data_IF_971372122490
#
_entry.id   IF_971372122490
#
_cell.length_a   1.000
_cell.length_b   1.000
_cell.length_c   1.000
_cell.angle_alpha   90.00
_cell.angle_beta   90.00
_cell.angle_gamma   90.00
#
_symmetry.space_group_name_H-M   'P 1'
#
loop_
_entity.id
_entity.type
_entity.pdbx_description
1 polymer ?
#
# COMPACT_ATOMS: atom_id res chain seq x y z
N UNK A 1 3.35 4.01 -39.95
CA UNK A 1 4.39 3.63 -38.41
C UNK A 1 3.57 3.79 -36.94
N UNK A 2 2.88 2.79 -36.81
CA UNK A 2 2.41 2.76 -35.36
C UNK A 2 3.31 3.10 -34.39
N UNK A 3 3.27 4.10 -34.00
CA UNK A 3 4.40 4.30 -32.66
C UNK A 3 3.64 3.21 -31.61
N UNK A 4 4.79 2.53 -30.80
CA UNK A 4 4.36 1.70 -29.96
C UNK A 4 4.33 2.53 -28.36
N UNK A 5 3.02 2.42 -27.79
CA UNK A 5 2.54 2.90 -26.71
C UNK A 5 3.58 2.97 -25.64
N UNK A 6 4.16 3.77 -25.37
CA UNK A 6 5.51 4.02 -24.40
C UNK A 6 4.50 2.74 -22.62
N UNK A 7 3.74 2.79 -22.74
CA UNK A 7 3.11 1.82 -21.32
C UNK A 7 3.34 0.76 -21.54
N UNK A 8 3.48 -0.03 -22.65
CA UNK A 8 4.11 -1.48 -23.13
C UNK A 8 5.66 -1.55 -22.98
N UNK A 9 6.69 -0.60 -22.67
CA UNK A 9 8.18 -0.45 -22.48
C UNK A 9 8.20 -0.82 -20.80
N UNK A 10 7.56 -0.82 -19.98
CA UNK A 10 7.85 -0.64 -18.56
C UNK A 10 6.90 -1.82 -18.21
N UNK A 11 6.10 -2.76 -18.90
CA UNK A 11 5.71 -4.15 -18.21
C UNK A 11 6.73 -5.29 -18.42
N UNK A 12 7.76 -5.33 -19.18
CA UNK A 12 8.52 -6.03 -19.22
C UNK A 12 9.63 -6.51 -17.80
N UNK A 13 9.22 -7.45 -17.52
CA UNK A 13 10.55 -7.76 -16.51
C UNK A 13 11.69 -8.13 -16.65
N UNK A 14 12.98 -7.43 -16.59
CA UNK A 14 14.24 -7.94 -16.96
C UNK A 14 15.30 -8.60 -15.84
N UNK A 15 16.12 -9.34 -16.12
CA UNK A 15 16.89 -9.54 -15.16
C UNK A 15 18.01 -8.40 -14.52
N UNK A 16 18.06 -7.52 -15.65
CA UNK A 16 18.44 -5.88 -14.56
C UNK A 16 17.25 -5.62 -13.94
N UNK A 17 16.50 -5.39 -14.21
CA UNK A 17 15.25 -4.99 -13.27
C UNK A 17 14.59 -5.78 -12.06
N UNK A 18 14.98 -6.84 -11.86
CA UNK A 18 14.92 -7.93 -10.86
C UNK A 18 15.49 -7.89 -10.00
N UNK A 19 16.89 -8.12 -10.71
CA UNK A 19 17.95 -7.75 -9.45
C UNK A 19 18.05 -6.52 -9.05
N UNK A 20 18.25 -5.09 -9.77
CA UNK A 20 17.97 -3.70 -9.19
C UNK A 20 17.00 -3.60 -8.20
N UNK A 21 15.54 -4.24 -8.65
CA UNK A 21 14.37 -4.18 -6.94
C UNK A 21 14.87 -4.64 -5.84
N UNK A 22 15.34 -6.48 -6.14
CA UNK A 22 15.78 -7.34 -5.05
C UNK A 22 17.07 -6.28 -4.34
N UNK A 23 18.15 -5.76 -4.97
CA UNK A 23 19.12 -5.25 -4.20
C UNK A 23 18.54 -3.59 -3.30
N UNK A 24 17.92 -3.01 -4.44
CA UNK A 24 17.52 -1.68 -3.80
C UNK A 24 16.19 -1.92 -2.21
N UNK A 25 15.42 -3.05 -2.27
CA UNK A 25 14.62 -3.54 -1.43
C UNK A 25 16.08 -3.17 0.31
N UNK A 26 16.73 -4.80 -0.13
CA UNK A 26 17.47 -4.87 0.54
C UNK A 26 18.26 -3.78 1.38
N UNK A 27 18.62 -2.72 0.22
CA UNK A 27 19.46 -1.38 1.21
C UNK A 27 18.33 -1.13 1.92
N UNK A 28 17.30 -0.75 1.45
CA UNK A 28 16.19 0.07 2.17
C UNK A 28 15.74 -0.64 3.65
N UNK A 29 15.89 -1.93 3.61
CA UNK A 29 15.62 -2.61 5.02
C UNK A 29 16.47 -2.45 5.90
N UNK A 30 17.89 -2.27 5.64
CA UNK A 30 19.33 -2.23 5.90
C UNK A 30 18.95 -0.88 6.46
N UNK A 31 19.28 0.19 5.74
CA UNK A 31 18.86 1.44 6.08
C UNK A 31 18.29 1.88 7.35
N UNK A 32 17.00 1.49 7.21
CA UNK A 32 15.76 0.88 7.95
C UNK A 32 16.12 0.71 9.37
N UNK A 33 16.97 -0.07 9.73
CA UNK A 33 17.40 -1.03 10.93
C UNK A 33 18.47 -0.26 11.56
N UNK A 34 19.04 0.77 10.80
CA UNK A 34 20.08 1.76 11.17
C UNK A 34 19.55 3.15 11.71
N UNK A 35 18.44 3.12 11.53
CA UNK A 35 17.61 4.22 11.31
C UNK A 35 18.07 5.59 10.66
N UNK A 36 18.53 5.18 9.41
CA UNK A 36 19.59 5.86 8.60
C UNK A 36 18.68 6.23 7.46
N UNK A 37 17.34 5.84 7.39
CA UNK A 37 16.59 6.42 6.44
C UNK A 37 15.29 7.02 6.63
N UNK A 38 14.57 8.19 6.73
CA UNK A 38 13.16 8.46 7.25
C UNK A 38 11.98 7.70 6.16
N UNK A 39 11.26 7.11 6.51
CA UNK A 39 10.03 6.55 6.06
C UNK A 39 8.91 7.07 6.22
N UNK A 40 9.07 8.09 7.42
CA UNK A 40 7.70 8.19 7.56
C UNK A 40 6.46 8.66 6.55
N UNK A 41 7.01 9.29 5.42
CA UNK A 41 5.73 9.79 4.37
C UNK A 41 5.44 8.72 3.86
N UNK A 42 5.96 7.92 3.35
CA UNK A 42 5.52 6.27 2.98
C UNK A 42 4.68 5.58 3.76
N UNK A 43 4.68 5.46 4.79
CA UNK A 43 4.20 5.51 6.02
C UNK A 43 3.09 5.71 6.68
N UNK A 44 2.77 7.23 6.58
CA UNK A 44 1.88 7.98 6.07
C UNK A 44 0.69 8.05 5.49
N UNK A 45 1.09 7.38 3.95
CA UNK A 45 0.23 7.18 2.94
C UNK A 45 -0.45 6.11 3.10
N UNK A 46 0.32 4.68 3.98
CA UNK A 46 -0.21 3.41 3.61
C UNK A 46 -1.25 3.56 4.99
N UNK A 47 -0.66 3.86 5.89
CA UNK A 47 -1.21 3.98 7.43
C UNK A 47 -1.75 5.23 7.65
N UNK A 48 -2.91 5.76 6.45
CA UNK A 48 -2.88 7.18 6.97
C UNK A 48 -4.30 6.66 8.02
N UNK A 49 -4.20 8.01 8.53
CA UNK A 49 -4.90 7.77 10.47
C UNK A 49 -6.21 8.23 9.84
N UNK A 50 -7.08 8.93 8.69
CA UNK A 50 -7.85 9.34 8.56
C UNK A 50 -9.14 8.24 7.39
N UNK A 51 -8.21 7.59 6.26
CA UNK A 51 -8.99 6.05 6.08
C UNK A 51 -8.90 5.31 7.18
N UNK A 52 -7.98 5.02 8.38
CA UNK A 52 -8.26 3.95 8.94
C UNK A 52 -9.97 4.45 10.14
N UNK A 53 -9.52 5.86 10.60
CA UNK A 53 -10.86 6.58 11.69
C UNK A 53 -12.11 5.71 10.79
N UNK A 54 -12.21 6.08 9.20
CA UNK A 54 -13.68 6.43 8.21
C UNK A 54 -13.53 4.74 7.90
N UNK A 55 -12.65 3.75 7.77
CA UNK A 55 -13.12 2.54 8.14
C UNK A 55 -13.76 1.91 9.10
N UNK A 56 -13.15 2.48 10.42
CA UNK A 56 -13.14 2.42 12.09
C UNK A 56 -15.01 2.42 12.11
N UNK A 57 -15.29 3.67 11.31
CA UNK A 57 -16.90 4.58 11.28
C UNK A 57 -18.06 3.22 10.94
N UNK A 58 -17.50 3.34 9.67
CA UNK A 58 -18.71 2.40 8.80
C UNK A 58 -18.66 0.93 9.23
N UNK A 59 -17.67 0.61 10.03
CA UNK A 59 -17.62 -1.07 10.86
C UNK A 59 -18.25 -0.71 11.86
N UNK A 60 -18.16 0.51 13.27
CA UNK A 60 -19.29 0.36 13.14
C UNK A 60 -20.77 0.43 13.34
N UNK A 61 -20.99 1.05 12.34
CA UNK A 61 -22.13 1.30 11.96
C UNK A 61 -22.55 0.19 11.64
N UNK A 62 -21.94 -0.63 10.49
CA UNK A 62 -22.59 -1.96 10.36
C UNK A 62 -22.38 -2.67 11.18
N UNK A 63 -22.08 -2.77 12.41
CA UNK A 63 -22.52 -3.38 13.49
C UNK A 63 -23.35 -3.19 14.39
N UNK A 64 -23.77 -1.73 14.55
CA UNK A 64 -24.77 -1.17 14.73
C UNK A 64 -26.32 -1.74 14.22
N UNK A 65 -25.96 -1.62 13.23
CA UNK A 65 -27.42 -2.19 11.82
C UNK A 65 -27.95 -3.62 12.26
N UNK A 66 -26.35 -4.34 12.34
CA UNK A 66 -26.61 -6.18 12.40
C UNK A 66 -26.94 -6.47 13.79
N UNK A 67 -26.84 -5.76 14.79
CA UNK A 67 -27.69 -6.16 16.30
C UNK A 67 -28.61 -5.33 16.45
N UNK A 68 -29.18 -4.23 15.20
CA UNK A 68 -30.50 -4.18 15.28
C UNK A 68 -31.63 -4.91 14.58
N UNK A 69 -30.97 -5.48 13.56
CA UNK A 69 -31.59 -6.71 12.59
C UNK A 69 -31.75 -7.94 13.71
N UNK A 70 -31.15 -8.13 14.39
CA UNK A 70 -31.11 -9.60 15.32
C UNK A 70 -32.23 -9.24 15.75
N UNK A 71 -32.18 -7.89 16.98
CA UNK A 71 -33.18 -7.66 17.93
C UNK A 71 -34.55 -7.50 17.52
N UNK A 72 -34.36 -7.50 16.10
CA UNK A 72 -35.89 -6.81 15.60
C UNK A 72 -36.85 -8.11 14.71
N UNK A 73 -35.65 -9.27 14.69
CA UNK A 73 -36.12 -10.61 14.29
C UNK A 73 -36.29 -11.56 15.72
#
# INVERSE_FOLDING_TARGET
>A
MKQPSAYYQYNNVTLKTLTAYQLMERREQMCELFQLADNSERHNLVASEENQKRTLAQLKDQLEKLKCEKNNA
#
